data_IF_636697606300
#
_entry.id   IF_636697606300
#
_cell.length_a   1.000
_cell.length_b   1.000
_cell.length_c   1.000
_cell.angle_alpha   90.00
_cell.angle_beta   90.00
_cell.angle_gamma   90.00
#
_symmetry.space_group_name_H-M   'P 1'
#
loop_
_entity.id
_entity.type
_entity.pdbx_description
1 polymer ?
#
# COMPACT_ATOMS: atom_id res chain seq x y z
N UNK A 1 13.26 17.02 -0.28
CA UNK A 1 12.71 17.40 0.92
C UNK A 1 13.58 18.31 1.48
N UNK A 2 14.81 17.76 1.74
CA UNK A 2 16.21 18.09 2.11
C UNK A 2 16.50 19.62 2.12
N UNK A 3 16.74 20.10 0.64
CA UNK A 3 16.41 21.61 0.20
C UNK A 3 15.54 22.43 0.94
N UNK A 4 14.48 21.94 0.62
CA UNK A 4 13.26 23.02 1.42
C UNK A 4 13.78 22.78 2.81
N UNK A 5 13.77 22.13 3.66
CA UNK A 5 14.13 21.88 5.13
C UNK A 5 15.45 23.04 5.57
N UNK A 6 16.50 22.61 4.44
CA UNK A 6 17.63 23.76 4.90
C UNK A 6 17.42 24.91 4.55
N UNK A 7 16.23 25.45 3.62
CA UNK A 7 15.98 26.48 3.14
C UNK A 7 15.25 27.31 4.06
N UNK A 8 14.53 26.37 5.08
CA UNK A 8 13.51 26.87 5.95
C UNK A 8 14.43 27.11 7.15
N UNK A 9 15.08 26.44 8.07
CA UNK A 9 15.90 26.70 8.72
C UNK A 9 16.63 27.66 8.66
N UNK A 10 17.56 28.30 7.51
CA UNK A 10 18.27 29.59 7.09
C UNK A 10 16.96 30.65 7.11
N UNK A 11 15.90 30.43 6.70
CA UNK A 11 15.26 31.77 6.86
C UNK A 11 14.86 31.99 8.13
N UNK A 12 14.50 30.68 9.25
CA UNK A 12 13.33 30.85 10.44
C UNK A 12 14.63 31.18 11.61
N UNK A 13 16.20 30.29 11.49
CA UNK A 13 16.85 30.30 12.13
C UNK A 13 16.20 28.96 13.49
N UNK A 14 15.32 28.16 12.90
CA UNK A 14 14.90 26.86 13.82
C UNK A 14 15.00 25.61 13.16
N UNK A 15 15.34 24.77 14.38
CA UNK A 15 15.42 22.83 13.88
C UNK A 15 13.95 22.62 14.42
N UNK A 16 13.27 22.24 13.81
CA UNK A 16 12.05 21.76 14.43
C UNK A 16 11.17 21.23 13.14
N UNK A 17 10.08 20.28 13.91
CA UNK A 17 9.43 18.83 12.44
C UNK A 17 8.93 19.61 12.08
N UNK A 18 9.47 20.31 11.01
CA UNK A 18 7.83 21.15 10.10
C UNK A 18 7.60 20.32 8.82
N UNK A 19 8.61 19.32 8.65
CA UNK A 19 8.20 18.83 7.33
C UNK A 19 8.91 17.11 7.62
N UNK A 20 8.22 16.36 7.08
CA UNK A 20 8.21 14.77 7.30
C UNK A 20 9.05 14.20 5.96
N UNK A 21 9.37 12.98 6.27
CA UNK A 21 10.15 12.47 5.23
C UNK A 21 11.77 12.74 5.16
N UNK A 22 12.27 13.08 6.49
CA UNK A 22 13.41 13.57 6.54
C UNK A 22 14.56 12.75 6.03
N UNK A 23 15.66 12.75 6.21
CA UNK A 23 16.77 12.11 6.08
C UNK A 23 17.16 11.63 7.85
N UNK A 24 17.48 10.51 7.86
CA UNK A 24 17.78 9.89 9.22
C UNK A 24 18.23 10.50 9.72
N UNK A 25 19.99 11.27 9.12
CA UNK A 25 20.67 12.00 10.08
C UNK A 25 20.21 13.50 10.37
N UNK A 26 19.28 13.46 10.47
CA UNK A 26 18.54 15.25 10.61
C UNK A 26 16.75 15.03 11.07
N UNK A 27 16.71 14.20 11.69
CA UNK A 27 15.19 14.07 12.13
C UNK A 27 14.64 13.58 11.12
N UNK A 28 14.41 12.70 10.30
CA UNK A 28 13.62 11.78 9.61
C UNK A 28 13.52 10.47 10.57
N UNK A 29 12.44 9.87 10.51
CA UNK A 29 12.11 8.46 10.92
C UNK A 29 12.87 6.80 9.89
N UNK A 30 13.10 5.85 10.76
CA UNK A 30 12.94 4.77 9.93
C UNK A 30 12.05 4.27 9.68
N UNK A 31 11.50 3.38 9.21
CA UNK A 31 10.59 2.63 8.22
C UNK A 31 9.78 3.80 7.25
N UNK A 32 10.54 5.05 7.13
CA UNK A 32 9.49 5.70 6.54
C UNK A 32 9.20 5.52 4.96
N UNK A 33 10.48 4.79 4.18
CA UNK A 33 10.15 4.12 3.02
C UNK A 33 9.46 3.15 2.64
N UNK A 34 9.22 2.33 3.93
CA UNK A 34 8.78 0.94 3.82
C UNK A 34 7.26 1.34 3.91
N UNK A 35 7.13 2.35 4.70
CA UNK A 35 5.83 2.76 5.62
C UNK A 35 4.34 2.70 4.97
N UNK A 36 3.77 3.26 3.81
CA UNK A 36 3.39 2.39 2.99
C UNK A 36 2.94 1.54 2.20
N UNK A 37 3.86 0.51 1.95
CA UNK A 37 3.81 -0.37 1.09
C UNK A 37 3.60 -1.90 2.29
N UNK A 38 4.51 -1.61 3.62
CA UNK A 38 4.27 -2.28 4.63
C UNK A 38 2.49 -2.46 5.16
N UNK A 39 2.53 -0.82 5.41
CA UNK A 39 1.01 -0.62 5.71
C UNK A 39 -0.32 -1.48 4.81
N UNK A 40 -0.17 -1.13 3.85
CA UNK A 40 -0.93 -1.57 2.74
C UNK A 40 -1.23 -3.06 2.83
N UNK A 41 -0.21 -3.99 3.14
CA UNK A 41 0.07 -5.06 3.52
C UNK A 41 -0.15 -5.78 5.19
N UNK A 42 -0.13 -5.08 6.13
CA UNK A 42 -0.70 -4.91 7.14
C UNK A 42 -1.96 -5.03 7.18
N UNK A 43 -3.10 -4.19 6.52
CA UNK A 43 -4.33 -3.99 6.51
C UNK A 43 -5.03 -5.27 5.63
N UNK A 44 -4.65 -5.41 4.73
CA UNK A 44 -4.94 -6.78 3.97
C UNK A 44 -4.24 -8.19 4.78
N UNK A 45 -3.67 -8.21 5.63
CA UNK A 45 -3.42 -8.84 6.68
C UNK A 45 -4.46 -9.41 8.02
N UNK A 46 -5.18 -7.74 8.44
CA UNK A 46 -6.12 -7.87 8.87
C UNK A 46 -7.73 -8.23 7.81
N UNK A 47 -7.71 -7.99 7.35
CA UNK A 47 -8.69 -8.36 5.91
C UNK A 47 -8.77 -9.80 5.94
N UNK A 48 -7.95 -10.58 5.66
CA UNK A 48 -7.71 -11.65 5.58
C UNK A 48 -7.80 -12.74 6.56
N UNK A 49 -8.07 -12.09 8.13
CA UNK A 49 -8.07 -12.57 9.45
C UNK A 49 -8.89 -13.13 9.51
N UNK A 50 -10.05 -11.43 9.21
CA UNK A 50 -11.80 -12.10 9.60
C UNK A 50 -12.27 -13.10 8.98
N UNK A 51 -11.30 -13.62 7.77
CA UNK A 51 -12.29 -14.78 7.13
C UNK A 51 -11.33 -16.01 7.67
N UNK A 52 -10.20 -16.23 8.70
CA UNK A 52 -9.53 -17.35 8.91
C UNK A 52 -8.03 -17.75 8.08
N UNK A 53 -7.95 -16.34 7.31
CA UNK A 53 -6.96 -16.75 6.24
C UNK A 53 -5.61 -15.96 6.82
N UNK A 54 -4.44 -16.47 6.25
CA UNK A 54 -3.72 -15.44 6.42
C UNK A 54 -2.64 -15.33 4.98
N UNK A 55 -1.61 -15.04 5.00
CA UNK A 55 -0.52 -14.30 3.74
C UNK A 55 0.16 -15.87 2.93
N UNK A 56 0.35 -16.45 3.93
CA UNK A 56 1.50 -17.87 4.56
C UNK A 56 0.75 -18.72 2.73
N UNK A 57 1.46 -18.66 2.07
CA UNK A 57 1.20 -19.59 0.69
C UNK A 57 0.56 -18.86 -0.34
N UNK A 58 0.21 -18.05 0.19
CA UNK A 58 -0.85 -17.25 -1.23
C UNK A 58 -0.10 -16.40 -1.95
N UNK A 59 -0.85 -16.49 -3.26
CA UNK A 59 -0.08 -15.93 -4.37
C UNK A 59 -0.30 -14.12 -4.84
N UNK A 60 0.39 -13.52 -4.49
CA UNK A 60 -0.28 -11.83 -4.14
C UNK A 60 0.42 -11.44 -6.12
N UNK A 61 -0.58 -10.77 -6.21
CA UNK A 61 -0.35 -9.88 -7.86
C UNK A 61 -0.30 -8.90 -6.97
N UNK A 62 1.20 -8.38 -7.26
CA UNK A 62 1.73 -6.70 -7.09
C UNK A 62 1.48 -5.96 -8.22
N UNK A 63 0.87 -5.00 -8.79
CA UNK A 63 1.29 -3.65 -9.92
C UNK A 63 2.47 -2.89 -9.16
N UNK A 64 2.84 -1.77 -10.04
CA UNK A 64 4.27 -1.30 -9.74
C UNK A 64 5.21 -1.56 -9.19
N UNK A 65 6.14 -1.03 -9.54
CA UNK A 65 7.82 -1.46 -9.05
C UNK A 65 8.67 -0.19 -8.35
N UNK A 66 7.48 0.58 -7.90
CA UNK A 66 7.86 1.64 -7.10
C UNK A 66 8.49 1.34 -5.92
N UNK A 67 8.48 2.59 -4.82
CA UNK A 67 8.44 2.56 -3.48
C UNK A 67 7.34 1.58 -2.80
N UNK A 68 6.31 2.02 -2.92
CA UNK A 68 5.22 1.49 -2.41
C UNK A 68 4.84 -0.17 -2.96
N UNK A 69 5.01 -0.27 -4.07
CA UNK A 69 5.18 -2.27 -4.40
C UNK A 69 5.96 -2.99 -3.84
N UNK A 70 7.72 -2.20 -4.15
CA UNK A 70 8.71 -2.87 -3.87
C UNK A 70 8.71 -3.61 -1.99
N UNK A 71 7.90 -2.39 -1.09
CA UNK A 71 7.82 -2.61 0.33
C UNK A 71 6.53 -3.51 0.45
N UNK A 72 5.83 -3.54 -0.13
CA UNK A 72 4.82 -4.26 -0.05
C UNK A 72 5.13 -5.98 -0.32
N UNK A 73 5.84 -5.97 -1.45
CA UNK A 73 6.46 -7.22 -2.02
C UNK A 73 7.22 -7.80 -1.02
N UNK A 74 8.27 -6.67 0.25
CA UNK A 74 9.22 -7.27 1.04
C UNK A 74 8.44 -7.68 2.65
N UNK A 75 7.30 -6.84 2.33
CA UNK A 75 5.91 -7.51 3.40
C UNK A 75 5.50 -8.60 3.86
N UNK A 76 5.15 -8.92 2.05
CA UNK A 76 4.37 -10.26 1.64
C UNK A 76 5.05 -11.40 1.55
N UNK A 77 6.34 -10.87 1.78
CA UNK A 77 7.12 -12.45 1.92
C UNK A 77 7.67 -12.67 3.19
N UNK A 78 7.72 -10.90 4.06
CA UNK A 78 8.06 -11.49 5.77
C UNK A 78 6.72 -12.17 6.52
N UNK A 79 6.07 -12.25 5.93
CA UNK A 79 4.13 -12.47 5.95
C UNK A 79 4.19 -14.20 5.34
N UNK A 80 5.33 -15.00 4.54
CA UNK A 80 5.28 -16.04 3.91
C UNK A 80 4.28 -16.06 3.00
N UNK A 81 3.92 -15.10 2.11
CA UNK A 81 3.32 -14.87 1.33
C UNK A 81 4.02 -14.97 -0.12
N UNK A 82 3.63 -15.53 -1.49
CA UNK A 82 4.36 -15.21 -3.02
C UNK A 82 4.30 -14.45 -3.90
N UNK A 83 4.58 -13.24 -3.58
CA UNK A 83 4.42 -12.05 -4.50
C UNK A 83 5.11 -13.04 -6.16
N UNK A 84 3.96 -12.19 -7.22
CA UNK A 84 4.25 -13.35 -8.58
C UNK A 84 4.24 -12.12 -9.63
N UNK A 85 3.85 -11.01 -9.62
CA UNK A 85 4.21 -9.84 -10.33
C UNK A 85 4.44 -8.43 -9.77
N UNK A 86 5.29 -8.11 -10.52
CA UNK A 86 5.54 -6.09 -10.28
C UNK A 86 5.40 -6.07 -11.91
N UNK A 87 5.17 -4.43 -11.46
CA UNK A 87 4.82 -4.19 -13.40
C UNK A 87 5.45 -2.13 -13.83
N UNK A 88 5.72 -2.04 -14.28
CA UNK A 88 5.93 -0.36 -14.47
C UNK A 88 5.67 -0.06 -15.52
N UNK A 89 5.40 1.66 -15.77
CA UNK A 89 4.87 1.70 -17.28
C UNK A 89 4.80 1.15 -18.97
N UNK A 90 6.11 0.41 -18.99
CA UNK A 90 5.90 -0.67 -20.52
C UNK A 90 5.33 -2.07 -20.13
N UNK A 91 4.99 -2.09 -19.36
CA UNK A 91 5.01 -3.96 -19.18
C UNK A 91 4.61 -4.46 -17.55
N UNK A 92 4.50 -5.59 -17.27
CA UNK A 92 4.55 -6.44 -15.80
C UNK A 92 5.08 -7.61 -16.28
N UNK A 93 5.69 -7.79 -15.26
CA UNK A 93 6.51 -9.11 -15.30
C UNK A 93 5.47 -10.08 -14.65
N UNK A 94 5.60 -11.37 -14.38
CA UNK A 94 4.81 -12.79 -13.98
C UNK A 94 6.28 -13.70 -13.73
N UNK A 95 6.23 -14.10 -12.25
CA UNK A 95 6.76 -14.97 -11.97
C UNK A 95 6.67 -15.95 -11.10
N UNK A 96 6.03 -17.12 -11.86
CA UNK A 96 5.72 -18.35 -11.39
C UNK A 96 5.71 -18.98 -10.35
N UNK A 97 7.22 -19.25 -10.31
CA UNK A 97 7.85 -19.64 -9.43
C UNK A 97 7.62 -18.84 -8.05
N UNK A 98 7.39 -17.05 -8.20
CA UNK A 98 7.13 -16.19 -7.04
C UNK A 98 9.14 -15.46 -7.03
N UNK A 99 8.40 -14.04 -6.41
CA UNK A 99 9.60 -12.99 -6.73
C UNK A 99 10.28 -13.60 -4.99
N UNK A 100 11.14 -14.04 -4.93
CA UNK A 100 12.18 -14.32 -3.61
C UNK A 100 12.33 -13.10 -2.78
N UNK A 101 13.41 -13.09 -2.22
CA UNK A 101 14.23 -11.94 -1.27
C UNK A 101 15.68 -11.36 -2.31
N UNK A 102 15.87 -12.38 -2.51
CA UNK A 102 17.02 -12.05 -3.98
C UNK A 102 16.82 -11.50 -4.93
N UNK A 103 15.39 -12.02 -5.67
CA UNK A 103 14.83 -11.70 -6.70
C UNK A 103 14.10 -10.24 -6.75
N UNK A 104 13.82 -9.53 -5.40
CA UNK A 104 13.64 -8.44 -4.92
C UNK A 104 14.67 -7.51 -4.47
N UNK A 105 15.50 -7.94 -4.24
CA UNK A 105 16.91 -7.09 -4.12
C UNK A 105 17.38 -6.76 -5.24
N UNK A 106 17.33 -7.76 -6.93
CA UNK A 106 17.79 -7.38 -7.57
C UNK A 106 16.57 -6.17 -8.54
N UNK A 107 15.76 -6.22 -7.96
CA UNK A 107 14.57 -5.38 -8.57
C UNK A 107 15.01 -4.16 -7.79
N UNK A 108 14.81 -3.58 -6.59
CA UNK A 108 15.53 -2.83 -6.15
C UNK A 108 16.28 -1.99 -6.44
N UNK A 109 17.47 -2.48 -6.79
CA UNK A 109 18.78 -1.86 -7.52
C UNK A 109 18.49 -1.91 -8.46
N UNK A 110 17.37 -2.46 -9.51
CA UNK A 110 17.28 -2.37 -10.84
C UNK A 110 16.65 -0.81 -10.89
N UNK A 111 15.74 -0.60 -9.73
CA UNK A 111 14.67 0.60 -9.87
C UNK A 111 15.51 1.60 -9.24
N UNK A 112 16.14 1.92 -8.16
CA UNK A 112 16.34 2.41 -7.53
C UNK A 112 17.89 3.35 -7.80
N UNK A 113 18.83 2.31 -8.17
CA UNK A 113 20.38 2.99 -8.06
C UNK A 113 20.29 2.90 -10.12
N UNK A 114 20.05 1.99 -10.67
CA UNK A 114 20.36 1.95 -12.26
C UNK A 114 18.97 2.52 -13.24
N UNK A 115 17.54 2.60 -12.45
CA UNK A 115 16.78 3.42 -13.19
C UNK A 115 16.57 2.74 -14.42
N UNK A 116 16.46 1.36 -14.19
CA UNK A 116 16.10 0.20 -15.51
C UNK A 116 14.69 0.00 -15.73
N UNK A 117 14.40 -0.38 -16.71
CA UNK A 117 12.93 -0.98 -17.04
C UNK A 117 12.83 -2.84 -16.49
N UNK A 118 11.45 -3.26 -16.05
CA UNK A 118 11.39 -4.35 -15.64
C UNK A 118 11.32 -5.30 -15.91
N UNK A 119 11.31 -5.22 -17.69
CA UNK A 119 11.79 -6.30 -18.62
C UNK A 119 12.89 -7.00 -18.22
N UNK A 120 14.04 -6.22 -17.89
CA UNK A 120 15.10 -6.70 -17.14
C UNK A 120 15.19 -7.58 -16.50
N UNK A 121 14.41 -7.60 -15.48
CA UNK A 121 14.08 -8.84 -14.67
C UNK A 121 14.49 -10.14 -15.42
N UNK A 122 13.55 -10.43 -16.40
CA UNK A 122 13.44 -11.87 -17.25
C UNK A 122 14.96 -11.48 -18.08
N UNK A 123 15.54 -10.58 -18.20
CA UNK A 123 17.21 -11.18 -18.31
C UNK A 123 18.00 -12.13 -17.35
N UNK A 124 17.57 -11.70 -16.27
CA UNK A 124 18.51 -12.56 -15.35
C UNK A 124 17.65 -13.55 -14.65
N UNK A 125 16.48 -13.89 -14.85
CA UNK A 125 15.37 -14.91 -14.21
C UNK A 125 14.70 -15.40 -15.41
N UNK A 126 15.47 -16.36 -16.24
CA UNK A 126 14.21 -16.68 -17.23
C UNK A 126 13.26 -17.11 -17.05
N UNK A 127 12.92 -17.91 -16.22
CA UNK A 127 11.76 -18.43 -15.38
C UNK A 127 10.55 -17.42 -15.55
N UNK A 128 10.99 -16.06 -15.58
CA UNK A 128 9.34 -15.34 -15.37
C UNK A 128 9.67 -14.60 -16.90
N UNK A 129 8.26 -14.81 -16.92
CA UNK A 129 7.91 -13.89 -18.45
C UNK A 129 6.90 -12.70 -18.65
N UNK A 130 7.72 -11.65 -19.11
CA UNK A 130 7.93 -9.96 -19.13
C UNK A 130 6.55 -10.13 -20.17
N UNK A 131 5.48 -9.34 -19.80
CA UNK A 131 4.21 -9.07 -20.66
C UNK A 131 4.26 -7.02 -21.06
N UNK A 132 4.33 -7.05 -22.16
CA UNK A 132 4.69 -5.70 -23.06
C UNK A 132 2.88 -4.65 -22.61
N UNK A 133 2.97 -3.84 -22.01
CA UNK A 133 1.81 -3.45 -22.10
C UNK A 133 1.53 -2.55 -23.58
N UNK A 134 -0.19 -2.67 -24.07
CA UNK A 134 -0.18 -2.59 -25.63
C UNK A 134 -0.93 -1.42 -25.52
N UNK A 135 -0.66 -0.44 -26.27
CA UNK A 135 -1.81 0.80 -26.58
C UNK A 135 -3.03 0.40 -26.93
N UNK A 136 -4.21 1.26 -26.26
CA UNK A 136 -5.49 1.24 -26.48
C UNK A 136 -5.72 -0.18 -25.49
N UNK A 137 -5.07 -1.21 -24.98
CA UNK A 137 -5.96 -2.66 -23.96
C UNK A 137 -6.84 -1.36 -23.16
N UNK A 138 -8.32 -2.50 -23.33
CA UNK A 138 -9.36 -1.75 -22.62
C UNK A 138 -9.29 -2.67 -20.91
N UNK A 139 -7.75 -3.28 -20.80
CA UNK A 139 -8.45 -4.29 -19.94
C UNK A 139 -6.07 -4.35 -19.44
N UNK A 140 -6.30 -4.32 -17.71
CA UNK A 140 -4.60 -4.41 -17.69
C UNK A 140 -4.42 -6.29 -17.95
N UNK A 141 -3.69 -6.62 -18.34
CA UNK A 141 -3.59 -7.92 -18.22
C UNK A 141 -2.54 -9.19 -16.92
N UNK A 142 -2.33 -7.92 -16.02
CA UNK A 142 -1.61 -8.05 -14.95
C UNK A 142 -2.83 -8.82 -13.99
N UNK A 143 -3.80 -8.28 -13.75
CA UNK A 143 -4.86 -9.08 -13.16
C UNK A 143 -5.74 -10.34 -13.72
N UNK A 144 -5.42 -10.24 -14.57
CA UNK A 144 -6.04 -11.49 -15.59
C UNK A 144 -4.75 -12.66 -15.01
N UNK A 145 -4.04 -12.67 -13.57
CA UNK A 145 -3.12 -13.06 -13.38
C UNK A 145 -3.89 -13.96 -12.21
N UNK A 146 -3.87 -15.36 -11.95
CA UNK A 146 -4.28 -16.26 -10.87
C UNK A 146 -3.68 -15.74 -9.59
N UNK A 147 -4.03 -15.02 -9.06
CA UNK A 147 -3.82 -14.51 -7.50
C UNK A 147 -5.11 -14.63 -6.19
N UNK A 148 -4.66 -14.92 -5.15
CA UNK A 148 -5.18 -14.78 -4.02
C UNK A 148 -5.52 -13.56 -3.06
N UNK A 149 -4.55 -12.56 -3.61
CA UNK A 149 -4.33 -11.44 -3.25
C UNK A 149 -4.09 -10.17 -4.42
N UNK A 150 -4.74 -9.33 -4.43
CA UNK A 150 -4.30 -8.23 -5.33
C UNK A 150 -3.91 -6.73 -5.36
N UNK A 151 -2.45 -6.37 -4.86
CA UNK A 151 -2.27 -4.98 -4.61
C UNK A 151 -1.78 -3.54 -5.72
N UNK A 152 -2.83 -3.36 -5.63
CA UNK A 152 -2.51 -2.17 -7.36
C UNK A 152 -1.97 -1.31 -6.38
N UNK A 153 -0.91 -0.56 -6.44
CA UNK A 153 0.64 0.11 -6.34
C UNK A 153 1.18 1.02 -6.90
N UNK A 154 0.66 0.77 -8.63
CA UNK A 154 0.87 1.82 -9.54
C UNK A 154 0.92 2.95 -9.55
N UNK A 155 -0.80 3.49 -10.16
CA UNK A 155 -1.19 4.61 -10.17
C UNK A 155 -2.74 4.70 -10.26
N UNK A 156 -3.00 5.94 -10.20
CA UNK A 156 -4.78 5.98 -10.11
C UNK A 156 -5.68 5.43 -11.02
N UNK A 157 -6.64 4.67 -11.44
CA UNK A 157 -7.50 3.90 -12.23
C UNK A 157 -6.88 2.87 -13.19
N UNK A 158 -5.95 1.79 -12.34
CA UNK A 158 -5.26 0.95 -13.53
C UNK A 158 -5.80 -0.69 -12.82
N UNK A 159 -7.31 -0.27 -12.12
CA UNK A 159 -8.18 -1.71 -12.20
C UNK A 159 -9.42 -0.89 -12.72
N UNK A 160 -10.15 -1.58 -13.66
CA UNK A 160 -11.86 -1.22 -14.17
C UNK A 160 -12.60 -2.12 -14.01
N UNK A 161 -13.63 -2.11 -14.38
CA UNK A 161 -14.76 -2.89 -14.02
C UNK A 161 -14.84 -4.45 -15.08
N UNK A 162 -14.01 -5.03 -15.89
CA UNK A 162 -13.25 -5.51 -16.62
C UNK A 162 -12.61 -6.07 -15.67
N UNK A 163 -11.11 -6.17 -14.99
CA UNK A 163 -10.36 -6.49 -14.51
C UNK A 163 -10.53 -6.68 -12.90
N UNK A 164 -11.63 -6.12 -12.33
CA UNK A 164 -11.94 -6.20 -11.28
C UNK A 164 -12.91 -7.77 -11.34
N UNK A 165 -13.65 -7.72 -12.68
CA UNK A 165 -14.52 -9.21 -12.71
C UNK A 165 -13.70 -10.10 -13.24
N UNK A 166 -12.69 -9.80 -13.78
CA UNK A 166 -11.81 -11.10 -13.92
C UNK A 166 -11.11 -11.49 -12.16
N UNK A 167 -10.43 -10.83 -11.24
CA UNK A 167 -10.58 -10.72 -10.12
C UNK A 167 -11.61 -11.70 -9.25
N UNK A 168 -12.70 -11.32 -9.24
CA UNK A 168 -13.83 -12.07 -8.54
C UNK A 168 -13.72 -13.31 -9.52
N UNK A 169 -13.81 -13.50 -10.18
CA UNK A 169 -13.96 -14.58 -10.95
C UNK A 169 -12.81 -15.71 -10.68
N UNK A 170 -11.57 -15.17 -10.46
CA UNK A 170 -10.30 -16.14 -10.80
C UNK A 170 -10.37 -17.02 -9.19
N UNK A 171 -11.07 -16.26 -8.77
CA UNK A 171 -11.28 -16.76 -7.26
C UNK A 171 -10.11 -15.72 -5.88
N UNK A 172 -9.64 -15.02 -6.58
CA UNK A 172 -9.23 -13.72 -5.32
C UNK A 172 -9.86 -13.59 -4.43
N UNK A 173 -9.33 -13.09 -3.28
CA UNK A 173 -10.16 -13.35 -1.79
C UNK A 173 -9.81 -11.48 -1.54
N UNK A 174 -9.04 -11.05 -1.55
CA UNK A 174 -8.77 -9.73 -0.96
C UNK A 174 -8.01 -8.95 -2.48
N UNK A 175 -8.20 -7.44 -2.48
CA UNK A 175 -7.95 -6.31 -2.91
C UNK A 175 -7.25 -5.12 -1.83
N UNK A 176 -6.25 -4.98 -1.70
CA UNK A 176 -5.65 -3.48 -1.07
C UNK A 176 -5.37 -2.44 -1.75
N UNK A 177 -5.73 -1.51 -1.73
CA UNK A 177 -5.30 -0.74 -2.70
C UNK A 177 -3.64 0.19 -1.94
N UNK A 178 -2.87 0.06 -2.74
CA UNK A 178 -1.42 0.48 -2.21
C UNK A 178 -1.50 1.95 -2.86
N UNK A 179 -1.89 2.27 -3.63
CA UNK A 179 -1.37 3.16 -4.19
C UNK A 179 -2.76 4.55 -4.56
N UNK A 180 -3.03 5.27 -4.49
CA UNK A 180 -3.99 6.57 -4.48
C UNK A 180 -5.27 6.50 -5.53
N UNK A 181 -6.36 6.11 -5.25
CA UNK A 181 -7.52 5.55 -5.94
C UNK A 181 -7.25 4.72 -7.30
N UNK A 182 -6.05 3.45 -7.19
CA UNK A 182 -6.30 2.58 -8.21
C UNK A 182 -8.00 2.14 -8.89
N UNK A 183 -8.44 1.63 -8.64
CA UNK A 183 -9.66 1.00 -8.70
C UNK A 183 -10.98 2.31 -9.37
N UNK A 184 -10.96 1.86 -10.96
CA UNK A 184 -12.34 3.02 -10.79
C UNK A 184 -13.62 2.53 -10.22
N UNK A 185 -14.32 3.50 -9.91
CA UNK A 185 -15.81 3.38 -9.58
C UNK A 185 -16.57 2.46 -9.37
N UNK A 186 -16.53 1.93 -11.10
CA UNK A 186 -17.42 0.44 -11.74
C UNK A 186 -16.53 -0.59 -11.39
N UNK A 187 -14.79 -0.93 -10.92
CA UNK A 187 -14.24 -1.84 -10.52
C UNK A 187 -14.66 -2.04 -9.07
N UNK A 188 -14.97 -1.21 -8.08
CA UNK A 188 -15.28 -0.88 -6.61
C UNK A 188 -17.05 -1.41 -6.74
N UNK A 189 -17.59 -0.95 -7.30
CA UNK A 189 -19.07 -1.60 -7.33
C UNK A 189 -18.83 -2.93 -7.45
N UNK A 190 -18.06 -3.43 -8.45
CA UNK A 190 -18.07 -5.13 -8.40
C UNK A 190 -17.53 -5.45 -7.38
N UNK A 191 -16.31 -4.96 -7.03
CA UNK A 191 -15.68 -5.78 -5.42
C UNK A 191 -16.46 -5.63 -4.25
N UNK A 192 -17.86 -4.53 -4.28
CA UNK A 192 -18.47 -4.32 -2.93
C UNK A 192 -19.67 -5.34 -3.11
N UNK A 193 -20.31 -5.41 -4.43
CA UNK A 193 -21.53 -6.37 -5.22
C UNK A 193 -20.86 -7.78 -4.33
N UNK A 194 -19.69 -7.89 -4.39
CA UNK A 194 -19.10 -9.74 -4.69
C UNK A 194 -18.53 -10.06 -3.04
N UNK A 195 -18.35 -11.20 -2.28
CA UNK A 195 -17.72 -11.66 -1.48
C UNK A 195 -16.07 -11.40 -1.29
N UNK A 196 -15.58 -10.87 -2.13
CA UNK A 196 -14.32 -10.67 -1.99
C UNK A 196 -13.98 -9.42 -1.06
N UNK A 197 -13.12 -9.60 0.05
CA UNK A 197 -12.74 -8.39 0.74
C UNK A 197 -11.73 -7.12 -0.26
N UNK A 198 -12.77 -5.85 -0.25
CA UNK A 198 -11.93 -4.40 -0.66
C UNK A 198 -11.68 -3.74 0.48
N UNK A 199 -10.37 -3.09 0.44
CA UNK A 199 -9.96 -2.07 0.71
C UNK A 199 -9.69 -1.14 0.33
N UNK A 200 -10.00 0.01 0.38
CA UNK A 200 -9.84 1.73 0.05
C UNK A 200 -8.43 1.93 0.70
N UNK A 201 -7.78 3.03 -0.33
CA UNK A 201 -6.62 3.29 -0.27
C UNK A 201 -6.11 4.31 0.91
N UNK A 202 -7.59 5.14 1.06
CA UNK A 202 -7.84 5.95 2.18
C UNK A 202 -7.57 5.60 3.38
N UNK A 203 -7.67 4.28 3.69
CA UNK A 203 -7.36 3.30 4.66
C UNK A 203 -6.19 2.43 4.36
N UNK A 204 -5.77 1.56 3.46
CA UNK A 204 -4.63 0.66 3.46
C UNK A 204 -3.35 1.27 3.13
N UNK A 205 -3.75 2.42 2.43
CA UNK A 205 -1.99 3.27 2.04
C UNK A 205 -1.84 4.25 3.44
N UNK A 206 -2.69 4.04 4.18
CA UNK A 206 -2.61 5.55 5.49
C UNK A 206 -1.18 5.23 6.58
N UNK A 207 -0.73 4.45 6.17
CA UNK A 207 0.54 3.73 6.39
C UNK A 207 1.96 5.13 6.13
N UNK A 208 1.64 5.36 5.25
CA UNK A 208 2.86 6.22 4.85
C UNK A 208 2.31 7.58 6.02
N UNK A 209 1.61 7.80 6.00
CA UNK A 209 0.42 9.26 6.75
C UNK A 209 1.13 9.17 8.17
N UNK A 210 0.69 7.78 8.86
CA UNK A 210 0.80 6.95 9.73
C UNK A 210 2.20 7.57 10.61
N UNK A 211 3.39 6.77 9.45
CA UNK A 211 4.97 6.80 9.96
C UNK A 211 5.24 8.82 10.39
N UNK A 212 4.31 9.31 9.09
CA UNK A 212 5.10 10.53 9.05
C UNK A 212 4.59 11.03 10.52
N UNK A 213 3.11 10.94 11.09
CA UNK A 213 2.83 11.45 12.63
C UNK A 213 3.74 10.71 13.57
N UNK A 214 4.40 9.49 13.38
CA UNK A 214 5.20 9.12 14.30
C UNK A 214 6.88 9.97 13.89
N UNK A 215 7.19 10.48 12.88
CA UNK A 215 8.22 11.14 12.61
C UNK A 215 8.19 12.46 13.52
N UNK A 216 7.00 12.79 13.27
CA UNK A 216 6.38 14.31 14.23
C UNK A 216 7.07 13.91 15.46
N UNK A 217 6.20 13.40 16.21
CA UNK A 217 6.29 12.42 17.39
C UNK A 217 8.09 12.67 18.08
N UNK A 218 8.78 11.51 17.38
CA UNK A 218 10.01 11.76 17.79
C UNK A 218 11.19 12.88 17.60
N UNK A 219 10.80 13.67 16.54
CA UNK A 219 10.65 15.11 16.35
C UNK A 219 10.68 15.97 17.74
N UNK A 220 9.29 15.87 17.95
CA UNK A 220 9.06 16.68 19.61
C UNK A 220 9.60 16.12 20.52
N UNK A 221 9.99 14.73 20.80
CA UNK A 221 10.17 14.69 21.76
C UNK A 221 12.20 14.34 21.86
N UNK A 222 12.67 14.67 21.03
CA UNK A 222 14.19 15.11 20.76
C UNK A 222 14.81 12.96 20.43
N UNK A 223 14.09 12.49 20.96
CA UNK A 223 13.96 10.88 20.69
C UNK A 223 13.96 9.98 19.22
N UNK A 224 15.27 9.80 18.83
CA UNK A 224 15.25 8.38 17.70
C UNK A 224 14.38 7.10 18.03
N UNK A 225 12.98 6.90 17.43
CA UNK A 225 12.89 5.15 17.91
C UNK A 225 14.03 4.14 16.50
N UNK A 226 14.02 2.77 17.60
CA UNK A 226 14.18 1.66 16.63
C UNK A 226 13.33 1.48 15.44
N UNK A 227 14.22 0.60 14.50
CA UNK A 227 13.04 0.52 13.28
C UNK A 227 12.46 -0.74 13.59
N UNK A 228 12.57 -1.24 14.70
CA UNK A 228 11.29 -2.50 15.33
C UNK A 228 10.03 -1.69 16.09
N UNK A 229 10.67 -0.42 16.53
CA UNK A 229 9.52 0.03 17.86
C UNK A 229 8.69 0.73 16.81
N UNK A 230 9.41 1.75 15.42
CA UNK A 230 8.49 2.37 14.24
C UNK A 230 7.55 1.13 13.82
N UNK A 231 8.25 0.12 13.70
CA UNK A 231 7.71 -0.65 12.51
C UNK A 231 5.99 -1.38 13.48
N UNK A 232 6.23 -1.85 14.93
CA UNK A 232 5.23 -2.27 15.84
C UNK A 232 4.18 -1.42 15.97
N UNK A 233 5.01 0.38 16.12
CA UNK A 233 3.37 1.49 16.45
C UNK A 233 2.79 1.12 14.55
N UNK A 234 3.40 0.94 13.52
CA UNK A 234 2.99 1.18 12.22
C UNK A 234 1.81 -0.24 12.22
N UNK A 235 2.01 -1.69 12.69
CA UNK A 235 1.18 -2.64 12.41
C UNK A 235 -0.04 -2.07 13.75
N UNK A 236 0.04 -1.80 15.06
CA UNK A 236 -0.97 -1.42 15.66
C UNK A 236 -1.65 -0.33 15.21
N UNK A 237 -1.27 1.00 14.32
CA UNK A 237 -2.19 1.94 14.04
C UNK A 237 -2.61 1.11 13.23
N UNK A 238 -2.59 0.27 12.15
CA UNK A 238 -2.96 -0.58 10.85
C UNK A 238 -4.38 -1.05 11.33
N UNK A 239 -3.96 -2.26 12.52
CA UNK A 239 -5.00 -2.96 12.78
C UNK A 239 -6.14 -1.79 13.78
N UNK A 240 -5.57 -0.65 14.07
CA UNK A 240 -6.79 0.13 14.92
C UNK A 240 -7.30 0.52 13.38
N UNK A 241 -7.23 1.44 12.55
CA UNK A 241 -7.64 1.70 11.50
C UNK A 241 -8.65 0.40 10.50
N UNK A 242 -7.75 -0.67 10.63
CA UNK A 242 -8.88 -1.66 10.34
C UNK A 242 -10.43 -2.18 11.12
N UNK A 243 -9.87 -2.16 12.13
CA UNK A 243 -11.01 -2.41 12.93
C UNK A 243 -12.08 -1.60 13.40
N UNK A 244 -11.61 -0.17 13.09
CA UNK A 244 -12.15 1.34 13.18
C UNK A 244 -13.12 1.41 11.46
N UNK A 245 -12.87 0.55 10.59
CA UNK A 245 -13.44 0.38 9.44
C UNK A 245 -14.35 -0.07 9.39
N UNK A 246 -13.90 -1.37 9.78
CA UNK A 246 -15.02 -2.56 10.37
C UNK A 246 -16.22 -2.59 11.28
N UNK A 247 -15.84 -1.82 12.27
CA UNK A 247 -16.94 -1.60 13.13
C UNK A 247 -17.51 -0.56 13.11
N UNK A 248 -17.31 0.43 12.60
CA UNK A 248 -17.71 1.60 12.25
C UNK A 248 -19.09 1.13 10.83
N UNK A 249 -18.42 0.46 10.09
CA UNK A 249 -19.18 -0.13 9.04
C UNK A 249 -20.54 -1.06 9.41
N UNK A 250 -20.32 -1.72 10.16
CA UNK A 250 -21.47 -2.69 11.21
C UNK A 250 -22.15 -1.79 11.78
N UNK A 251 -21.79 -0.70 12.51
CA UNK A 251 -22.96 0.09 13.38
C UNK A 251 -23.58 1.29 12.30
N UNK A 252 -23.06 1.20 10.98
CA UNK A 252 -23.68 2.35 10.13
C UNK A 252 -24.79 1.11 9.14
N UNK A 253 -24.95 0.18 9.25
CA UNK A 253 -25.89 -1.48 8.40
C UNK A 253 -25.34 -1.19 7.29
N UNK A 254 -23.79 -1.15 7.00
CA UNK A 254 -22.79 -1.96 5.87
C UNK A 254 -22.14 -3.02 6.31
N UNK A 255 -22.20 -3.74 7.17
CA UNK A 255 -21.07 -4.66 7.25
C UNK A 255 -20.68 -5.51 6.26
N UNK A 256 -18.84 -5.34 6.57
CA UNK A 256 -17.89 -5.78 5.73
C UNK A 256 -17.21 -4.88 4.53
N UNK A 257 -17.98 -3.58 4.52
CA UNK A 257 -18.04 -2.38 3.56
C UNK A 257 -16.81 -1.24 4.13
N UNK A 258 -15.55 -1.70 3.99
CA UNK A 258 -14.96 -1.14 4.25
C UNK A 258 -14.65 0.71 3.72
N UNK A 259 -15.30 0.94 2.76
CA UNK A 259 -15.47 2.06 1.84
C UNK A 259 -16.25 3.31 2.83
N UNK A 260 -17.34 2.37 3.06
CA UNK A 260 -18.39 3.09 4.27
C UNK A 260 -17.91 3.02 5.51
N UNK A 261 -17.17 2.16 6.05
CA UNK A 261 -16.08 2.54 7.05
C UNK A 261 -15.12 3.04 7.49
N UNK A 262 -14.31 3.67 6.42
CA UNK A 262 -13.26 4.29 6.78
C UNK A 262 -13.75 6.05 6.22
N UNK A 263 -14.99 6.03 5.34
CA UNK A 263 -15.77 7.42 5.05
C UNK A 263 -16.24 7.61 6.38
N UNK A 264 -17.00 6.88 6.97
CA UNK A 264 -18.14 7.44 8.18
C UNK A 264 -17.32 7.73 9.41
N UNK A 265 -16.13 6.91 9.63
CA UNK A 265 -14.94 7.22 11.10
C UNK A 265 -14.37 8.26 10.58
N UNK A 266 -13.67 8.60 9.28
CA UNK A 266 -12.67 9.49 8.93
C UNK A 266 -13.78 10.72 9.07
N UNK A 267 -14.79 10.72 8.83
CA UNK A 267 -15.95 11.91 9.15
C UNK A 267 -16.31 12.27 10.22
N UNK A 268 -16.63 11.45 10.66
CA UNK A 268 -17.63 11.31 12.25
C UNK A 268 -16.52 12.17 13.04
N UNK A 269 -15.02 11.82 13.00
CA UNK A 269 -13.90 12.22 14.16
C UNK A 269 -13.41 13.46 13.46
N UNK A 270 -13.95 13.99 12.29
CA UNK A 270 -13.52 15.67 11.94
C UNK A 270 -14.81 16.37 12.57
N UNK A 271 -16.03 16.17 11.96
CA UNK A 271 -16.90 16.64 12.55
C UNK A 271 -17.56 16.67 14.13
N UNK A 272 -17.55 15.91 14.32
CA UNK A 272 -17.39 15.92 16.34
C UNK A 272 -16.65 16.53 16.84
N UNK A 273 -14.83 16.79 16.24
CA UNK A 273 -14.14 17.80 16.74
C UNK A 273 -14.33 19.22 16.10
N UNK A 274 -14.99 19.42 15.13
CA UNK A 274 -15.60 20.88 14.55
C UNK A 274 -16.33 21.20 15.63
N UNK A 275 -17.74 20.75 15.93
CA UNK A 275 -18.85 20.67 16.88
C UNK A 275 -17.93 21.32 18.02
N UNK A 276 -17.25 20.59 18.57
CA UNK A 276 -16.04 21.13 19.80
C UNK A 276 -15.94 22.42 20.20
N UNK A 277 -15.06 22.48 18.53
CA UNK A 277 -14.28 23.68 18.95
C UNK A 277 -15.30 24.70 18.26
N UNK A 278 -16.54 24.59 17.90
CA UNK A 278 -17.41 26.00 17.92
C UNK A 278 -17.11 26.15 16.15
N UNK A 279 -17.89 27.41 16.09
CA UNK A 279 -17.57 28.71 14.66
C UNK A 279 -16.45 29.41 14.95
N UNK A 280 -15.81 29.07 14.50
CA UNK A 280 -13.81 29.13 14.38
C UNK A 280 -13.24 29.70 12.97
#
# INVERSE_FOLDING_TARGET
>A
IGYLFGQYKRLTNKFEGVLTGKGVNWGGSLIRPEATGYGCVYFASEMLGTQGAEFKGKRVAISGSGNVAQFAAEKVLDLGGVPVTLSDSSGFIFDGDGITREKLDFVMKLKNERRGRIHEYCDQYKSAKYHETQPGEKSNPLWETKCDVALPCATQNEINEHDASHLVKSGCKAVAEGANMPSTPEAIAVFEESSLLFAPGKAANAGGVAVSGLEMTQNAMRLSWTRKEVDDRLRHIMHSIHAQCRDTAEQYGSPGSYINGANIAGFLKVANAMLDQGVV
#
